data_IF_733953898579
#
_entry.id   IF_733953898579
#
_cell.length_a   1.000
_cell.length_b   1.000
_cell.length_c   1.000
_cell.angle_alpha   90.00
_cell.angle_beta   90.00
_cell.angle_gamma   90.00
#
_symmetry.space_group_name_H-M   'P 1'
#
loop_
_entity.id
_entity.type
_entity.pdbx_description
1 polymer ?
#
# COMPACT_ATOMS: atom_id res chain seq x y z
N UNK A 1 -7.08 -13.93 7.64
CA UNK A 1 -6.46 -12.00 7.36
C UNK A 1 -7.56 -11.69 7.81
N UNK A 2 -6.95 -11.32 9.19
CA UNK A 2 -8.15 -10.57 10.11
C UNK A 2 -7.24 -8.55 9.96
N UNK A 3 -7.42 -8.44 8.67
CA UNK A 3 -6.39 -6.97 8.68
C UNK A 3 -7.08 -6.05 8.85
N UNK A 4 -8.61 -5.91 8.52
CA UNK A 4 -8.46 -4.03 8.56
C UNK A 4 -8.46 -3.53 9.91
N UNK A 5 -8.84 -3.97 11.18
CA UNK A 5 -8.59 -3.14 12.27
C UNK A 5 -7.10 -2.88 12.93
N UNK A 6 -6.20 -3.98 12.57
CA UNK A 6 -4.81 -3.79 12.98
C UNK A 6 -4.29 -3.03 11.63
N UNK A 7 -4.90 -3.00 10.38
CA UNK A 7 -3.87 -1.81 9.81
C UNK A 7 -4.81 -0.60 10.05
N UNK A 8 -5.42 0.14 10.71
CA UNK A 8 -5.88 1.07 10.99
C UNK A 8 -5.52 1.64 11.34
N UNK A 9 -5.12 0.65 12.83
CA UNK A 9 -4.13 1.09 14.30
C UNK A 9 -2.91 1.19 13.45
N UNK A 10 -2.20 0.40 12.90
CA UNK A 10 -0.55 0.81 12.26
C UNK A 10 -0.64 1.92 11.41
N UNK A 11 -1.80 2.23 10.98
CA UNK A 11 -1.60 3.70 10.45
C UNK A 11 -1.93 4.71 11.52
N UNK A 12 -2.92 5.18 11.92
CA UNK A 12 -2.83 6.08 13.23
C UNK A 12 -1.57 6.17 13.87
N UNK A 13 -0.77 4.76 14.27
CA UNK A 13 0.64 4.60 15.15
C UNK A 13 1.67 5.18 14.22
N UNK A 14 1.99 5.93 12.99
CA UNK A 14 2.61 6.04 12.40
C UNK A 14 2.62 7.80 12.45
N UNK A 15 1.59 7.98 13.17
CA UNK A 15 1.64 9.62 13.82
C UNK A 15 2.46 9.62 14.73
N UNK A 16 3.33 8.72 15.53
CA UNK A 16 3.80 9.18 16.81
C UNK A 16 5.95 8.61 16.13
N UNK A 17 5.22 8.61 14.99
CA UNK A 17 6.84 8.49 14.36
C UNK A 17 7.63 9.89 13.47
N UNK A 18 5.91 10.51 12.81
CA UNK A 18 6.26 12.16 12.11
C UNK A 18 5.58 12.43 12.64
N UNK A 19 5.80 13.85 13.83
CA UNK A 19 5.35 14.46 15.03
C UNK A 19 5.34 15.79 14.48
N UNK A 20 4.15 16.57 13.99
CA UNK A 20 4.48 18.28 13.88
C UNK A 20 5.03 18.73 15.12
N UNK A 21 5.50 19.40 14.49
CA UNK A 21 6.54 20.26 15.43
C UNK A 21 6.31 21.93 15.51
N UNK A 22 6.00 22.37 14.06
CA UNK A 22 5.33 23.94 13.92
C UNK A 22 5.00 23.75 13.10
N UNK A 23 4.13 24.74 12.29
CA UNK A 23 2.93 25.07 11.58
C UNK A 23 2.99 23.84 10.10
N UNK A 24 4.43 24.13 9.41
CA UNK A 24 4.84 23.08 8.22
C UNK A 24 6.62 22.16 8.74
N UNK A 25 6.20 22.38 9.74
CA UNK A 25 7.55 21.77 10.71
C UNK A 25 7.44 19.84 11.08
N UNK A 26 7.87 18.99 10.79
CA UNK A 26 7.67 17.85 11.53
C UNK A 26 9.07 17.04 11.39
N UNK A 27 9.12 16.43 12.71
CA UNK A 27 10.35 15.97 13.31
C UNK A 27 10.18 14.51 12.99
N UNK A 28 10.63 13.27 11.99
CA UNK A 28 10.98 11.96 12.25
C UNK A 28 11.50 11.38 12.92
N UNK A 29 11.23 10.51 14.05
CA UNK A 29 11.60 10.28 15.26
C UNK A 29 11.04 8.56 14.95
N UNK A 30 12.26 7.58 15.98
CA UNK A 30 11.58 6.32 16.04
C UNK A 30 12.27 5.12 16.39
N UNK A 31 11.89 4.40 16.72
CA UNK A 31 12.73 3.36 17.11
C UNK A 31 14.34 2.37 16.92
N UNK A 32 14.45 2.89 15.47
CA UNK A 32 15.27 2.12 14.92
C UNK A 32 16.38 3.10 14.50
N UNK A 33 17.80 3.10 15.33
CA UNK A 33 18.99 4.04 14.96
C UNK A 33 19.41 3.70 13.32
N UNK A 34 19.39 4.57 12.43
CA UNK A 34 20.57 5.00 11.50
C UNK A 34 21.96 5.29 11.80
N UNK A 35 23.35 4.87 11.52
CA UNK A 35 24.34 5.70 11.72
C UNK A 35 24.34 6.70 10.47
N UNK A 36 25.14 8.06 10.87
CA UNK A 36 25.05 8.85 9.92
C UNK A 36 27.23 8.96 10.48
N UNK A 37 28.04 9.54 8.98
CA UNK A 37 29.13 9.46 8.58
C UNK A 37 29.21 10.78 8.85
N UNK A 38 29.96 11.29 10.16
CA UNK A 38 30.37 12.70 10.80
C UNK A 38 31.44 13.15 9.72
N UNK A 39 31.63 13.67 9.14
CA UNK A 39 33.19 14.49 8.45
C UNK A 39 33.42 15.77 9.12
N UNK A 40 32.64 16.91 9.54
CA UNK A 40 32.77 18.12 10.11
C UNK A 40 32.29 17.61 11.98
N UNK A 41 32.94 17.66 12.96
CA UNK A 41 32.76 17.22 13.85
C UNK A 41 32.18 18.55 15.18
N UNK A 42 32.74 19.79 13.85
CA UNK A 42 32.98 21.18 15.16
C UNK A 42 31.20 21.72 15.33
N UNK A 43 30.09 21.54 14.21
CA UNK A 43 29.13 21.94 14.37
C UNK A 43 28.45 21.13 15.96
N UNK A 44 29.08 20.45 16.08
CA UNK A 44 28.30 19.57 17.30
C UNK A 44 29.04 19.50 18.61
N UNK A 45 30.13 20.33 18.76
CA UNK A 45 31.07 20.36 19.55
C UNK A 45 30.41 20.79 21.40
N UNK A 46 29.08 20.86 21.19
CA UNK A 46 28.34 21.62 22.27
C UNK A 46 27.47 20.65 22.81
N UNK A 47 27.32 19.54 21.96
CA UNK A 47 26.43 18.68 22.24
C UNK A 47 26.88 17.65 23.11
N UNK A 48 25.89 16.84 23.82
CA UNK A 48 26.48 15.52 24.45
C UNK A 48 26.40 14.11 24.86
N UNK A 49 26.29 13.01 25.03
CA UNK A 49 26.26 11.81 24.73
C UNK A 49 24.66 11.96 25.74
N UNK A 50 23.93 10.96 24.97
CA UNK A 50 22.58 10.51 24.89
C UNK A 50 21.37 12.02 24.72
N UNK A 51 22.19 13.51 24.67
CA UNK A 51 21.37 14.68 24.53
C UNK A 51 20.53 14.45 23.17
N UNK A 52 19.53 14.78 22.60
CA UNK A 52 18.68 14.49 21.79
C UNK A 52 18.96 16.00 20.98
N UNK A 53 19.15 15.82 19.43
CA UNK A 53 18.93 17.05 18.64
C UNK A 53 18.49 17.15 17.14
N UNK A 54 18.12 17.70 16.41
CA UNK A 54 17.48 18.10 15.45
C UNK A 54 18.20 18.56 14.14
N UNK A 55 17.97 17.93 13.19
CA UNK A 55 18.95 18.29 12.10
C UNK A 55 18.41 18.06 11.04
N UNK A 56 18.31 18.77 9.91
CA UNK A 56 17.68 18.97 8.29
C UNK A 56 18.39 18.57 7.39
N UNK A 57 17.93 17.62 5.98
CA UNK A 57 18.86 17.87 4.97
C UNK A 57 19.72 18.66 4.28
N UNK A 58 20.31 18.66 3.62
CA UNK A 58 21.34 19.77 3.03
C UNK A 58 21.69 19.38 1.46
N UNK A 59 20.24 19.47 0.77
CA UNK A 59 20.66 19.22 -0.58
C UNK A 59 21.63 19.84 -1.48
N UNK A 60 22.23 21.17 -1.15
CA UNK A 60 23.17 22.18 -1.78
C UNK A 60 24.54 22.11 -1.41
N UNK A 61 25.10 20.70 -0.25
CA UNK A 61 26.54 20.54 0.36
C UNK A 61 26.54 19.51 -0.42
N UNK A 62 26.90 19.46 -1.88
CA UNK A 62 27.46 17.96 -2.82
C UNK A 62 29.12 17.84 -2.61
N UNK A 63 29.56 17.87 -1.42
CA UNK A 63 31.03 17.66 -1.31
C UNK A 63 31.09 17.85 0.45
N UNK A 64 31.98 16.70 1.56
CA UNK A 64 32.27 17.59 2.47
C UNK A 64 34.25 16.08 2.16
N UNK A 65 34.71 16.93 3.37
CA UNK A 65 35.85 16.50 3.72
C UNK A 65 36.05 16.26 5.30
N UNK A 66 36.16 14.62 5.41
CA UNK A 66 36.65 14.64 6.75
C UNK A 66 37.77 15.16 7.66
N UNK A 67 37.61 15.59 8.87
CA UNK A 67 38.38 16.20 9.77
C UNK A 67 39.06 15.22 10.19
N UNK A 68 39.06 13.99 10.51
CA UNK A 68 39.42 12.71 11.09
C UNK A 68 40.37 12.32 10.17
N UNK A 69 40.10 12.30 8.40
CA UNK A 69 40.69 11.17 7.87
C UNK A 69 41.49 11.82 6.16
N UNK A 70 40.79 12.80 6.40
CA UNK A 70 41.16 13.63 5.10
C UNK A 70 39.87 12.50 3.74
N UNK A 71 39.40 12.17 4.31
CA UNK A 71 38.35 11.15 2.90
C UNK A 71 37.58 12.11 2.21
N UNK A 72 37.14 11.97 1.32
CA UNK A 72 36.33 13.21 0.77
C UNK A 72 34.81 12.32 0.64
N UNK A 73 33.48 12.66 0.76
CA UNK A 73 32.58 12.70 0.80
C UNK A 73 32.13 13.46 -0.48
N UNK A 74 31.29 12.63 -1.77
CA UNK A 74 31.01 13.63 -2.80
C UNK A 74 29.53 12.26 -3.07
N UNK A 75 28.51 12.84 -3.49
CA UNK A 75 27.28 11.94 -4.09
C UNK A 75 28.21 11.70 -5.46
N UNK A 76 28.21 10.04 -5.79
CA UNK A 76 29.05 9.62 -6.70
C UNK A 76 27.82 8.95 -7.63
N UNK A 77 27.58 10.03 -8.73
CA UNK A 77 26.56 9.70 -10.49
C UNK A 77 24.87 10.27 -9.54
N UNK A 78 23.97 10.47 -10.73
CA UNK A 78 22.47 10.89 -10.31
C UNK A 78 21.97 9.37 -9.49
N UNK A 79 22.35 8.16 -9.17
CA UNK A 79 22.32 7.26 -8.71
C UNK A 79 22.57 7.39 -7.09
N UNK A 80 22.92 7.89 -6.83
CA UNK A 80 23.59 7.89 -5.21
C UNK A 80 22.55 8.61 -4.41
N UNK A 81 22.07 7.96 -3.30
CA UNK A 81 21.11 8.20 -2.92
C UNK A 81 21.57 8.62 -0.98
N UNK A 82 22.69 8.93 -1.31
CA UNK A 82 23.62 10.15 -0.27
C UNK A 82 23.16 11.49 -0.03
N UNK A 83 22.67 11.93 1.00
CA UNK A 83 22.53 13.57 1.23
C UNK A 83 23.23 13.67 2.67
N UNK A 84 24.18 14.87 2.75
CA UNK A 84 24.30 15.88 3.18
C UNK A 84 23.71 16.27 4.43
N UNK A 85 23.71 16.11 5.67
CA UNK A 85 22.65 16.19 7.08
C UNK A 85 23.69 18.31 7.49
N UNK A 86 22.80 18.97 7.81
CA UNK A 86 22.84 19.97 9.01
C UNK A 86 22.48 19.80 9.99
N UNK A 87 23.31 20.55 11.38
CA UNK A 87 23.22 21.39 12.42
C UNK A 87 22.86 22.43 12.34
N UNK A 88 22.13 23.32 13.31
CA UNK A 88 22.37 24.65 12.99
C UNK A 88 22.66 25.92 11.83
N UNK A 89 21.88 24.76 10.33
CA UNK A 89 22.50 25.58 8.78
C UNK A 89 24.04 25.12 8.59
N UNK A 90 24.75 24.38 9.37
CA UNK A 90 25.85 24.00 9.31
C UNK A 90 26.72 22.42 8.64
N UNK A 91 26.25 21.78 7.99
CA UNK A 91 26.61 20.72 7.28
C UNK A 91 27.84 19.93 8.01
N UNK A 92 27.86 18.81 8.55
CA UNK A 92 28.51 18.04 9.74
C UNK A 92 28.50 16.62 8.94
N UNK A 93 27.78 16.10 8.47
CA UNK A 93 27.73 14.60 8.09
C UNK A 93 27.44 14.03 6.82
N UNK A 94 26.80 12.76 6.78
CA UNK A 94 26.27 12.33 5.28
C UNK A 94 25.71 10.87 5.61
N UNK A 95 24.24 10.51 5.14
CA UNK A 95 23.72 8.96 5.21
C UNK A 95 23.44 8.78 3.68
N UNK A 96 23.28 7.57 3.90
CA UNK A 96 22.37 6.61 2.16
C UNK A 96 21.08 5.73 2.29
N UNK A 97 20.03 6.70 3.33
CA UNK A 97 18.64 5.74 2.96
C UNK A 97 17.71 6.80 1.95
N UNK A 98 17.37 6.07 1.12
CA UNK A 98 16.26 6.55 -0.27
C UNK A 98 15.04 6.64 0.96
N UNK A 99 14.23 5.81 1.29
CA UNK A 99 12.90 6.29 2.19
C UNK A 99 12.91 7.48 2.78
N UNK A 100 14.12 7.74 3.61
CA UNK A 100 13.44 9.22 3.85
C UNK A 100 13.81 10.55 3.21
N UNK A 101 14.74 10.57 2.12
CA UNK A 101 15.08 11.04 0.84
C UNK A 101 13.42 11.04 0.39
N UNK A 102 12.59 9.98 -0.09
CA UNK A 102 11.34 9.91 -0.94
C UNK A 102 10.35 10.81 0.08
N UNK A 103 10.11 10.21 1.35
CA UNK A 103 9.32 10.93 2.41
C UNK A 103 9.51 12.56 2.19
N UNK A 104 11.16 13.09 2.67
CA UNK A 104 11.14 14.61 2.97
C UNK A 104 10.81 15.10 0.91
N UNK A 105 10.86 14.27 -0.34
CA UNK A 105 10.60 14.74 -1.66
C UNK A 105 8.90 14.97 -1.71
N UNK A 106 8.13 14.06 -1.10
CA UNK A 106 6.49 13.78 -0.65
C UNK A 106 6.26 15.21 -0.39
N UNK A 107 6.87 15.55 1.15
CA UNK A 107 6.77 16.53 2.19
C UNK A 107 6.87 17.90 1.55
N UNK A 108 8.02 18.29 0.91
CA UNK A 108 8.62 19.88 0.25
C UNK A 108 7.58 19.72 -0.69
N UNK A 109 6.96 19.33 -1.62
CA UNK A 109 5.85 19.26 -2.89
C UNK A 109 4.46 19.79 -2.14
N UNK A 110 4.62 19.58 -0.73
CA UNK A 110 3.34 20.82 -0.46
C UNK A 110 4.03 21.56 0.67
N UNK A 111 5.20 22.22 0.69
CA UNK A 111 5.95 23.14 1.27
C UNK A 111 6.22 22.77 2.49
N UNK A 112 6.41 21.18 3.11
CA UNK A 112 7.06 20.85 4.46
C UNK A 112 8.03 20.76 4.79
N UNK A 113 8.66 21.26 5.63
CA UNK A 113 10.42 20.66 6.12
C UNK A 113 9.76 19.51 7.00
N UNK A 114 10.98 18.44 6.52
CA UNK A 114 11.31 17.46 7.11
C UNK A 114 12.67 17.83 8.34
N UNK A 115 12.79 17.49 9.56
CA UNK A 115 13.89 17.44 10.52
C UNK A 115 14.01 16.31 11.10
N UNK A 116 15.17 15.36 11.19
CA UNK A 116 15.32 14.23 12.24
C UNK A 116 15.66 14.54 13.37
N UNK A 117 15.45 13.66 14.20
CA UNK A 117 15.60 13.27 15.56
C UNK A 117 17.29 12.34 15.48
N UNK A 118 18.08 12.88 16.37
CA UNK A 118 19.70 12.47 16.37
C UNK A 118 19.72 12.74 18.04
N UNK A 119 21.25 11.66 18.07
CA UNK A 119 21.44 11.69 19.29
C UNK A 119 22.99 11.17 18.85
N UNK A 120 23.98 10.79 20.20
CA UNK A 120 25.35 10.12 19.96
C UNK A 120 25.05 9.20 20.60
N UNK A 121 25.76 7.51 20.81
CA UNK A 121 25.35 6.53 20.98
C UNK A 121 26.79 6.34 21.69
N UNK A 122 27.74 6.83 20.86
CA UNK A 122 28.73 6.67 21.65
C UNK A 122 29.74 7.36 21.26
N UNK A 123 30.93 7.31 21.80
CA UNK A 123 32.52 8.15 20.98
C UNK A 123 33.20 6.98 19.60
N UNK A 124 32.81 7.41 18.68
CA UNK A 124 33.52 7.01 17.43
C UNK A 124 35.43 6.75 17.37
N UNK A 125 36.09 7.70 17.29
CA UNK A 125 37.12 8.57 17.96
C UNK A 125 37.09 9.80 19.02
N UNK A 126 38.46 9.89 19.67
CA UNK A 126 38.53 11.08 20.49
C UNK A 126 38.19 12.55 20.07
N UNK A 127 36.88 13.15 20.42
CA UNK A 127 35.92 13.83 20.23
C UNK A 127 35.26 13.81 18.83
N UNK A 128 34.90 12.77 18.45
CA UNK A 128 34.22 12.16 16.96
C UNK A 128 32.91 11.42 17.54
N UNK A 129 31.64 11.82 18.08
CA UNK A 129 30.62 11.34 18.07
C UNK A 129 30.04 10.29 17.48
N UNK A 130 29.92 9.08 17.28
CA UNK A 130 28.77 8.27 16.48
C UNK A 130 27.39 8.44 16.83
N UNK A 131 27.19 9.37 15.57
CA UNK A 131 25.54 9.73 15.21
C UNK A 131 24.98 9.20 14.93
N UNK A 132 23.87 8.88 15.53
CA UNK A 132 22.43 8.04 14.71
C UNK A 132 21.33 9.02 14.87
N UNK A 133 20.40 8.80 13.65
CA UNK A 133 19.16 8.82 13.65
C UNK A 133 18.36 7.68 14.00
N UNK A 134 17.32 8.60 14.73
CA UNK A 134 16.15 7.75 15.24
C UNK A 134 14.97 7.87 14.23
N UNK A 135 14.46 6.58 13.72
CA UNK A 135 13.65 6.46 12.75
C UNK A 135 12.48 5.51 12.96
N UNK A 136 11.53 5.56 12.14
CA UNK A 136 11.18 4.41 11.94
C UNK A 136 11.20 3.30 10.91
N UNK A 137 10.76 1.91 11.05
CA UNK A 137 10.87 0.84 9.82
C UNK A 137 10.89 1.40 8.37
N UNK A 138 11.20 1.03 7.27
CA UNK A 138 11.80 1.40 5.88
C UNK A 138 10.22 1.10 5.20
N UNK A 139 8.91 -0.05 5.79
CA UNK A 139 7.45 -0.14 5.10
C UNK A 139 7.12 1.49 5.71
N UNK A 140 7.48 1.45 6.96
CA UNK A 140 6.53 3.09 7.38
C UNK A 140 6.81 4.31 6.86
N UNK A 141 8.22 4.43 6.36
CA UNK A 141 8.50 5.53 5.65
C UNK A 141 8.36 5.55 4.16
N UNK A 142 8.01 4.20 3.87
CA UNK A 142 7.29 4.66 2.47
C UNK A 142 5.70 4.15 2.68
N UNK A 143 5.75 3.79 3.81
CA UNK A 143 4.07 4.14 3.69
C UNK A 143 3.30 5.93 4.18
N UNK A 144 4.07 6.58 4.88
CA UNK A 144 3.85 7.84 4.78
C UNK A 144 4.24 8.39 4.37
N UNK A 145 5.12 8.15 3.09
CA UNK A 145 5.65 8.82 1.75
C UNK A 145 4.71 8.90 0.68
N UNK A 146 3.41 7.75 0.88
CA UNK A 146 2.49 7.52 -0.24
C UNK A 146 1.05 8.45 0.21
N UNK A 147 0.87 8.22 1.61
CA UNK A 147 0.10 9.00 2.30
C UNK A 147 -0.19 10.36 2.32
N UNK A 148 1.28 11.11 2.28
CA UNK A 148 1.31 12.24 2.09
C UNK A 148 1.70 12.67 0.63
N UNK A 149 2.07 11.72 -0.08
CA UNK A 149 1.92 11.83 -1.45
C UNK A 149 0.38 12.37 -2.48
N UNK A 150 -0.25 11.20 -1.61
CA UNK A 150 -1.97 10.92 -2.03
C UNK A 150 -2.83 11.95 -0.99
N UNK A 151 -2.82 12.20 -0.32
CA UNK A 151 -3.98 12.87 0.48
C UNK A 151 -2.84 13.99 0.85
N UNK A 152 -2.01 14.83 0.59
CA UNK A 152 -1.42 15.98 1.26
C UNK A 152 -1.81 16.56 2.30
N UNK A 153 -2.06 15.50 3.33
CA UNK A 153 -2.16 15.90 4.71
C UNK A 153 -1.94 14.90 5.60
N UNK A 154 -1.25 15.15 6.92
CA UNK A 154 -0.51 14.30 8.00
C UNK A 154 -0.81 15.37 9.37
N UNK A 155 -1.41 14.21 10.45
CA UNK A 155 -1.97 13.01 10.80
C UNK A 155 -3.04 12.74 9.58
N UNK A 156 -3.64 11.29 9.00
CA UNK A 156 -4.83 10.93 8.37
C UNK A 156 -5.28 9.34 9.60
N UNK A 157 -6.95 9.83 9.96
CA UNK A 157 -7.22 8.65 10.42
C UNK A 157 -6.95 7.41 9.21
N UNK A 158 -6.30 5.91 10.03
CA UNK A 158 -6.04 4.69 9.17
C UNK A 158 -7.67 4.40 8.76
N UNK A 159 -8.54 4.63 9.32
CA UNK A 159 -10.17 3.83 9.12
C UNK A 159 -10.67 4.73 7.64
N UNK A 160 -10.29 6.16 7.54
CA UNK A 160 -10.34 7.36 6.59
C UNK A 160 -9.74 6.12 5.49
N UNK A 161 -8.20 6.01 5.58
CA UNK A 161 -7.43 5.62 4.63
C UNK A 161 -8.51 4.07 3.82
N UNK A 162 -8.69 3.35 4.90
CA UNK A 162 -9.48 2.44 4.34
C UNK A 162 -10.81 2.24 3.58
N UNK A 163 -11.25 3.41 4.36
CA UNK A 163 -12.66 3.83 3.48
C UNK A 163 -12.33 3.88 2.09
N UNK A 164 -11.02 5.39 1.89
CA UNK A 164 -10.73 6.17 0.57
C UNK A 164 -10.39 4.15 -0.42
N UNK A 165 -9.39 3.43 0.30
CA UNK A 165 -8.82 2.53 -0.87
C UNK A 165 -10.22 1.66 -0.89
N UNK A 166 -11.15 0.81 -0.38
CA UNK A 166 -12.34 0.44 -0.60
C UNK A 166 -13.20 1.25 -1.83
N UNK A 167 -13.53 2.42 -1.62
CA UNK A 167 -14.06 3.46 -2.65
C UNK A 167 -13.48 3.00 -3.99
N UNK A 168 -11.96 3.31 -4.19
CA UNK A 168 -10.88 3.07 -5.01
C UNK A 168 -11.12 1.89 -5.64
N UNK A 169 -11.02 0.91 -5.34
CA UNK A 169 -11.11 -0.96 -5.74
C UNK A 169 -12.30 -0.88 -6.31
N UNK A 170 -14.01 0.04 -5.62
CA UNK A 170 -14.55 -0.23 -6.35
C UNK A 170 -15.42 0.19 -7.49
N UNK A 171 -14.42 1.46 -7.33
CA UNK A 171 -14.86 2.43 -8.25
C UNK A 171 -13.82 1.86 -9.96
N UNK A 172 -12.62 1.39 -9.46
CA UNK A 172 -12.13 1.02 -10.51
C UNK A 172 -12.67 -0.17 -11.17
N UNK A 173 -13.12 -1.19 -10.50
CA UNK A 173 -14.42 -2.13 -10.74
C UNK A 173 -15.39 -1.83 -11.94
N UNK A 174 -16.24 -1.00 -10.63
CA UNK A 174 -17.07 -0.12 -11.90
C UNK A 174 -17.11 0.25 -13.19
N UNK A 175 -15.80 1.06 -13.27
CA UNK A 175 -14.89 1.42 -14.68
C UNK A 175 -14.38 0.43 -15.65
N UNK A 176 -13.99 -0.35 -15.13
CA UNK A 176 -13.70 -2.16 -15.72
C UNK A 176 -15.11 -2.28 -16.74
N UNK A 177 -16.17 -2.72 -15.85
CA UNK A 177 -17.60 -2.93 -16.49
C UNK A 177 -18.16 -2.13 -17.46
N UNK A 178 -18.29 -0.60 -16.85
CA UNK A 178 -18.23 0.79 -17.66
C UNK A 178 -17.70 0.10 -19.05
N UNK A 179 -16.84 0.25 -19.36
CA UNK A 179 -16.00 0.13 -20.50
C UNK A 179 -16.13 -0.97 -21.43
N UNK A 180 -17.06 -1.84 -20.86
CA UNK A 180 -16.99 -3.05 -22.13
C UNK A 180 -18.37 -3.67 -21.94
N UNK A 181 -19.74 -3.29 -21.03
CA UNK A 181 -21.11 -3.17 -21.15
C UNK A 181 -21.43 -1.99 -22.33
N UNK A 182 -21.28 -2.13 -23.25
CA UNK A 182 -22.08 -1.49 -24.39
C UNK A 182 -23.87 -1.33 -24.57
N UNK A 183 -24.23 -1.18 -22.91
CA UNK A 183 -25.93 -1.18 -22.69
C UNK A 183 -26.13 -0.40 -22.09
N UNK A 184 -26.30 0.90 -22.31
CA UNK A 184 -27.22 2.03 -21.25
C UNK A 184 -28.43 1.86 -20.52
N UNK A 185 -28.75 1.88 -19.75
CA UNK A 185 -29.57 1.66 -18.63
C UNK A 185 -29.49 0.48 -17.51
N UNK A 186 -28.47 -0.45 -17.95
CA UNK A 186 -28.56 -1.80 -17.28
C UNK A 186 -27.64 -1.03 -15.89
N UNK A 187 -28.48 -1.82 -14.51
CA UNK A 187 -27.74 -1.31 -13.61
C UNK A 187 -26.72 -2.29 -13.05
N UNK A 188 -25.23 -1.66 -13.22
CA UNK A 188 -23.98 -2.62 -12.59
C UNK A 188 -23.70 -2.97 -11.62
N UNK A 189 -24.61 -2.12 -10.23
CA UNK A 189 -24.68 -3.35 -9.34
C UNK A 189 -25.35 -4.44 -8.98
N UNK A 190 -25.90 -4.80 -10.43
CA UNK A 190 -26.65 -6.00 -10.49
C UNK A 190 -25.68 -7.13 -11.32
N UNK A 191 -24.34 -6.75 -11.27
CA UNK A 191 -23.60 -7.70 -11.56
C UNK A 191 -23.28 -8.90 -10.36
N UNK A 192 -23.65 -9.92 -11.55
CA UNK A 192 -23.91 -11.16 -10.50
C UNK A 192 -22.83 -11.80 -9.89
N UNK A 193 -22.34 -11.45 -8.91
CA UNK A 193 -21.77 -12.32 -7.64
C UNK A 193 -22.00 -14.17 -7.52
N UNK A 194 -21.37 -15.07 -7.89
CA UNK A 194 -21.50 -16.22 -7.34
C UNK A 194 -19.86 -16.47 -6.60
N UNK A 195 -20.67 -17.54 -5.59
CA UNK A 195 -19.96 -17.78 -4.35
C UNK A 195 -19.92 -19.14 -4.67
N UNK A 196 -18.79 -19.29 -4.75
CA UNK A 196 -17.98 -20.67 -4.76
C UNK A 196 -17.00 -20.82 -4.15
N UNK A 197 -17.43 -21.22 -2.56
CA UNK A 197 -16.44 -22.36 -1.77
C UNK A 197 -15.57 -23.50 -2.18
N UNK A 198 -14.61 -23.86 -1.71
CA UNK A 198 -13.61 -24.63 -2.30
C UNK A 198 -13.54 -26.53 -2.47
N UNK A 199 -14.78 -26.31 -3.08
CA UNK A 199 -14.72 -27.97 -3.39
C UNK A 199 -16.63 -28.54 -4.35
N UNK A 200 -16.12 -28.40 -5.78
CA UNK A 200 -17.20 -28.20 -6.70
C UNK A 200 -16.61 -29.41 -8.01
N UNK A 201 -17.88 -30.20 -7.68
CA UNK A 201 -16.84 -31.55 -9.57
C UNK A 201 -17.03 -30.43 -10.53
N UNK A 202 -17.52 -29.31 -10.92
CA UNK A 202 -18.11 -28.03 -11.63
C UNK A 202 -16.37 -27.29 -11.63
N UNK A 203 -15.53 -27.62 -10.87
CA UNK A 203 -14.27 -26.64 -10.92
C UNK A 203 -13.06 -27.65 -10.86
N UNK A 204 -13.42 -28.87 -10.55
CA UNK A 204 -12.50 -30.20 -10.16
C UNK A 204 -11.47 -30.28 -11.54
N UNK A 205 -12.31 -29.56 -12.79
CA UNK A 205 -11.25 -29.98 -13.93
C UNK A 205 -10.61 -28.95 -14.29
N UNK A 206 -10.93 -27.92 -13.92
CA UNK A 206 -10.11 -26.70 -13.53
C UNK A 206 -8.92 -26.61 -12.61
N UNK A 207 -9.26 -27.49 -11.65
CA UNK A 207 -8.17 -27.29 -10.24
C UNK A 207 -7.37 -28.44 -10.72
N UNK A 208 -7.49 -29.55 -11.30
CA UNK A 208 -6.73 -30.34 -11.64
C UNK A 208 -5.48 -29.91 -12.65
N UNK A 209 -5.64 -29.04 -13.26
CA UNK A 209 -4.49 -28.20 -13.84
C UNK A 209 -3.98 -27.48 -12.61
N UNK A 210 -3.98 -27.11 -11.55
CA UNK A 210 -3.76 -25.98 -11.03
C UNK A 210 -3.86 -26.77 -9.64
N UNK A 211 -2.61 -27.72 -8.90
CA UNK A 211 -2.58 -28.35 -8.07
C UNK A 211 -2.39 -28.45 -6.67
N UNK A 212 -2.78 -27.47 -6.64
CA UNK A 212 -2.54 -26.63 -4.57
C UNK A 212 -3.68 -25.93 -4.09
N UNK A 213 -4.93 -26.94 -4.16
CA UNK A 213 -6.36 -26.02 -3.85
C UNK A 213 -7.22 -27.10 -2.78
N UNK A 214 -8.02 -26.46 -1.98
CA UNK A 214 -8.73 -27.42 -1.26
C UNK A 214 -10.10 -27.17 -0.02
N UNK A 215 -11.54 -27.43 -0.63
CA UNK A 215 -12.60 -27.94 0.24
C UNK A 215 -13.69 -26.68 0.65
N UNK A 216 -15.10 -26.56 0.29
CA UNK A 216 -16.04 -27.25 -0.30
C UNK A 216 -17.22 -26.18 -0.95
N UNK A 217 -17.98 -26.59 -1.99
CA UNK A 217 -18.65 -25.74 -2.91
C UNK A 217 -20.46 -25.25 -2.21
N UNK A 218 -21.07 -23.63 -2.52
CA UNK A 218 -22.21 -23.53 -2.31
C UNK A 218 -22.67 -21.93 -2.85
N UNK A 219 -23.36 -22.08 -4.20
CA UNK A 219 -23.86 -21.21 -4.55
C UNK A 219 -24.92 -19.90 -3.86
N UNK A 220 -24.38 -18.75 -3.59
CA UNK A 220 -25.61 -17.68 -3.37
C UNK A 220 -25.73 -16.51 -4.65
N UNK A 221 -26.69 -16.95 -5.34
CA UNK A 221 -27.21 -15.77 -6.39
C UNK A 221 -28.01 -14.69 -5.61
N UNK A 222 -27.76 -13.42 -5.42
CA UNK A 222 -28.75 -12.81 -4.84
C UNK A 222 -29.89 -12.34 -5.90
N UNK A 223 -31.13 -12.04 -5.32
CA UNK A 223 -32.03 -12.09 -6.71
C UNK A 223 -32.31 -10.79 -6.26
N UNK A 224 -32.42 -10.03 -7.32
CA UNK A 224 -32.58 -8.46 -7.74
C UNK A 224 -33.76 -7.67 -7.31
N UNK A 225 -34.64 -8.78 -6.61
CA UNK A 225 -35.68 -7.97 -5.58
C UNK A 225 -35.68 -8.82 -4.20
N UNK A 226 -35.12 -8.64 -3.32
CA UNK A 226 -35.77 -8.69 -2.06
C UNK A 226 -36.43 -10.04 -1.75
N UNK A 227 -36.76 -11.13 -1.26
CA UNK A 227 -37.75 -12.06 -1.18
C UNK A 227 -38.07 -13.16 -2.36
N UNK A 228 -37.54 -12.97 -3.11
CA UNK A 228 -37.55 -13.73 -4.35
C UNK A 228 -36.72 -15.40 -3.86
N UNK A 229 -37.15 -16.67 -4.30
CA UNK A 229 -36.74 -17.90 -3.98
C UNK A 229 -36.49 -18.59 -4.90
N UNK A 230 -36.50 -17.90 -6.06
CA UNK A 230 -36.45 -18.86 -7.59
C UNK A 230 -33.98 -18.04 -7.67
N UNK A 231 -33.94 -19.10 -7.40
CA UNK A 231 -32.07 -18.91 -7.39
C UNK A 231 -31.97 -19.51 -8.58
N UNK A 232 -31.46 -18.72 -9.89
CA UNK A 232 -31.04 -19.22 -10.92
C UNK A 232 -30.00 -20.64 -10.85
N UNK A 233 -29.97 -21.59 -11.47
CA UNK A 233 -29.26 -22.52 -11.08
C UNK A 233 -27.92 -22.36 -12.48
N UNK A 234 -26.70 -22.13 -12.07
CA UNK A 234 -25.45 -21.67 -12.52
C UNK A 234 -25.09 -22.91 -13.60
N UNK A 235 -24.61 -23.00 -14.53
CA UNK A 235 -24.06 -23.76 -15.54
C UNK A 235 -22.57 -23.00 -15.98
N UNK A 236 -21.78 -24.05 -15.20
CA UNK A 236 -20.09 -22.95 -15.71
C UNK A 236 -19.81 -24.40 -16.26
N UNK A 237 -18.69 -24.13 -17.51
CA UNK A 237 -17.39 -24.69 -18.34
C UNK A 237 -16.61 -24.29 -17.93
N UNK A 238 -15.38 -25.02 -18.95
CA UNK A 238 -13.87 -24.69 -18.76
C UNK A 238 -13.83 -24.30 -20.13
N UNK A 239 -13.65 -22.97 -21.25
CA UNK A 239 -12.96 -22.65 -22.01
C UNK A 239 -11.52 -22.44 -22.18
N UNK A 240 -10.81 -22.88 -23.11
CA UNK A 240 -9.59 -22.89 -23.23
C UNK A 240 -8.81 -22.42 -21.71
N UNK A 241 -8.86 -23.52 -20.97
CA UNK A 241 -8.08 -23.23 -19.51
C UNK A 241 -8.96 -21.89 -18.77
N UNK A 242 -10.06 -21.21 -19.36
CA UNK A 242 -10.81 -20.01 -18.64
C UNK A 242 -11.98 -20.66 -18.03
N UNK A 243 -12.19 -19.85 -16.72
CA UNK A 243 -13.77 -20.52 -16.06
C UNK A 243 -14.83 -19.77 -17.07
N UNK A 244 -15.96 -20.55 -17.37
CA UNK A 244 -17.06 -19.98 -18.26
C UNK A 244 -18.27 -20.25 -17.81
N UNK A 245 -19.46 -18.97 -17.72
CA UNK A 245 -20.37 -19.41 -17.69
C UNK A 245 -21.57 -19.25 -18.74
N UNK A 246 -22.70 -20.17 -19.06
CA UNK A 246 -23.46 -20.08 -20.37
C UNK A 246 -24.82 -19.67 -19.65
N UNK A 247 -25.22 -18.72 -19.76
CA UNK A 247 -26.78 -18.46 -19.29
C UNK A 247 -28.04 -19.51 -20.04
N UNK A 248 -28.28 -19.77 -19.20
CA UNK A 248 -29.65 -20.61 -19.40
C UNK A 248 -30.71 -19.99 -19.36
N UNK A 249 -30.57 -18.94 -18.09
CA UNK A 249 -32.14 -17.94 -17.65
C UNK A 249 -33.05 -17.18 -18.36
N UNK A 250 -33.83 -17.76 -18.52
CA UNK A 250 -35.29 -16.63 -19.36
C UNK A 250 -35.67 -15.77 -18.49
N UNK A 251 -35.04 -15.28 -17.81
CA UNK A 251 -35.74 -14.34 -16.34
C UNK A 251 -36.02 -12.93 -16.65
N UNK A 252 -36.49 -12.14 -16.78
CA UNK A 252 -36.80 -10.85 -17.27
C UNK A 252 -35.62 -10.01 -15.66
N UNK A 253 -36.35 -10.48 -14.84
CA UNK A 253 -35.12 -10.44 -13.81
C UNK A 253 -33.89 -9.99 -13.48
N UNK A 254 -33.13 -11.23 -14.85
CA UNK A 254 -31.75 -11.21 -15.08
C UNK A 254 -31.64 -10.10 -16.54
N UNK A 255 -31.62 -9.49 -16.42
CA UNK A 255 -31.41 -8.84 -17.93
C UNK A 255 -29.62 -9.32 -18.34
N UNK A 256 -28.84 -9.07 -17.83
CA UNK A 256 -27.19 -9.57 -17.99
C UNK A 256 -27.87 -11.47 -18.67
N UNK A 257 -28.35 -12.06 -17.76
CA UNK A 257 -28.27 -13.42 -18.09
C UNK A 257 -29.16 -13.72 -19.32
N UNK A 258 -30.90 -13.24 -19.60
CA UNK A 258 -31.38 -13.16 -19.70
C UNK A 258 -31.42 -12.88 -21.83
N UNK A 259 -30.21 -12.05 -22.26
CA UNK A 259 -29.64 -11.22 -23.00
C UNK A 259 -28.51 -12.09 -23.71
N UNK A 260 -28.53 -13.24 -22.75
CA UNK A 260 -26.72 -13.91 -23.29
C UNK A 260 -26.97 -15.63 -22.92
N UNK A 261 -28.86 -15.55 -23.41
CA UNK A 261 -29.08 -17.01 -23.25
C UNK A 261 -28.25 -17.99 -24.21
N UNK A 262 -27.29 -18.88 -24.08
CA UNK A 262 -26.67 -19.50 -24.74
C UNK A 262 -25.24 -19.32 -24.96
N UNK A 263 -24.79 -17.97 -24.74
CA UNK A 263 -23.82 -17.39 -24.65
C UNK A 263 -23.10 -17.62 -23.61
N UNK A 264 -21.25 -18.10 -23.75
CA UNK A 264 -19.76 -18.29 -23.26
C UNK A 264 -20.05 -16.54 -22.95
N UNK A 265 -20.62 -16.63 -21.35
CA UNK A 265 -20.25 -15.54 -20.49
C UNK A 265 -18.95 -15.53 -19.52
N UNK A 266 -17.78 -15.68 -19.93
CA UNK A 266 -16.02 -15.84 -19.01
C UNK A 266 -16.78 -15.39 -17.69
N UNK A 267 -15.92 -15.50 -16.73
CA UNK A 267 -16.14 -15.49 -15.21
C UNK A 267 -14.54 -14.72 -14.44
N UNK A 268 -14.88 -13.95 -14.00
CA UNK A 268 -12.95 -13.68 -12.92
C UNK A 268 -13.35 -14.05 -11.74
N UNK A 269 -12.30 -14.95 -11.25
CA UNK A 269 -12.24 -15.42 -9.95
C UNK A 269 -11.53 -14.80 -8.92
N UNK A 270 -12.72 -14.40 -7.61
CA UNK A 270 -11.22 -13.78 -6.72
C UNK A 270 -11.31 -14.51 -5.63
N UNK A 271 -10.03 -14.80 -5.20
CA UNK A 271 -10.81 -15.47 -3.73
C UNK A 271 -10.87 -14.67 -2.54
N UNK A 272 -11.77 -14.88 -1.68
CA UNK A 272 -11.94 -14.10 -0.63
C UNK A 272 -11.73 -14.95 0.40
N UNK A 273 -12.42 -14.37 1.52
CA UNK A 273 -12.19 -14.80 3.24
C UNK A 273 -13.34 -14.56 3.89
N UNK A 274 -14.43 -15.76 4.01
CA UNK A 274 -15.26 -15.54 4.61
C UNK A 274 -14.71 -15.30 6.08
N UNK A 275 -14.86 -14.22 6.62
CA UNK A 275 -14.79 -13.72 8.27
C UNK A 275 -15.43 -14.12 9.06
N UNK A 276 -17.15 -14.75 8.57
CA UNK A 276 -17.94 -15.96 9.84
C UNK A 276 -17.55 -17.02 10.08
N UNK A 277 -17.10 -17.76 8.74
CA UNK A 277 -16.69 -19.11 8.93
C UNK A 277 -15.11 -19.29 9.01
N UNK A 278 -14.41 -18.31 8.64
CA UNK A 278 -13.10 -18.55 8.59
C UNK A 278 -12.32 -19.15 7.42
N UNK A 279 -13.39 -19.81 6.31
CA UNK A 279 -13.13 -20.39 4.92
C UNK A 279 -12.89 -19.47 4.05
N UNK A 280 -12.14 -19.85 2.71
CA UNK A 280 -11.90 -19.25 1.78
C UNK A 280 -12.85 -19.48 1.27
N UNK A 281 -13.58 -18.68 0.33
CA UNK A 281 -14.44 -18.58 -0.20
C UNK A 281 -14.48 -17.97 -2.14
N UNK A 282 -14.29 -18.63 -3.36
CA UNK A 282 -14.34 -17.56 -4.64
C UNK A 282 -15.35 -17.31 -4.64
N UNK A 283 -15.29 -15.78 -5.09
CA UNK A 283 -16.17 -14.96 -5.68
C UNK A 283 -15.78 -14.57 -6.90
N UNK A 284 -16.73 -15.69 -7.88
CA UNK A 284 -17.05 -15.56 -9.35
C UNK A 284 -17.67 -14.26 -9.35
N UNK A 285 -17.12 -13.57 -10.61
CA UNK A 285 -17.80 -11.95 -10.74
C UNK A 285 -18.15 -12.82 -12.04
N UNK A 286 -19.66 -12.51 -13.08
CA UNK A 286 -19.60 -12.90 -14.59
C UNK A 286 -19.39 -11.00 -14.98
N UNK A 287 -18.16 -11.61 -15.26
CA UNK A 287 -17.31 -10.45 -16.41
C UNK A 287 -17.38 -10.83 -17.30
N UNK A 288 -16.91 -10.27 -18.79
CA UNK A 288 -16.51 -10.90 -19.87
C UNK A 288 -15.34 -10.57 -19.71
N UNK A 289 -14.76 -11.93 -19.96
CA UNK A 289 -12.66 -11.92 -20.14
C UNK A 289 -11.59 -10.93 -20.26
N UNK A 290 -10.82 -11.46 -19.23
CA UNK A 290 -10.08 -9.44 -19.96
C UNK A 290 -8.63 -10.61 -20.03
N UNK A 291 -8.21 -10.99 -21.52
CA UNK A 291 -7.17 -11.28 -22.17
C UNK A 291 -6.46 -9.88 -21.56
N UNK A 292 -4.98 -10.23 -21.08
CA UNK A 292 -3.86 -8.83 -21.09
C UNK A 292 -3.31 -9.09 -22.03
#
# INVERSE_FOLDING_TARGET
>A
MFFYKDYAQYIDSLSNSLVRIDHNEYLLKGPRERIIYVYDNRPLSSLHIGEHFKITLNHSKKRMVSRLTGYVWRPVDKADTGCAVSYNGTAFGAFHPYEILDLERAMSRIGWKLWLDCSFNSWYAEKWPATVIHTANPNALTRMTEIISKYKTWPISGSQIIEDEKNEEHNAWLRLIRKHIKTEGVNIEAAIKLYLPEGSDRINNFISSHSTWRGDCTVKLEPPRKGSKAKPRPYIETDDGKIVYISRVRRKEYPLLMNNIGQKIYVSAYRNLNTATGTYEYNLILAPYFDN
#
